data_IF_138740681240
#
_entry.id   IF_138740681240
#
_cell.length_a   1.000
_cell.length_b   1.000
_cell.length_c   1.000
_cell.angle_alpha   90.00
_cell.angle_beta   90.00
_cell.angle_gamma   90.00
#
_symmetry.space_group_name_H-M   'P 1'
#
loop_
_entity.id
_entity.type
_entity.pdbx_description
1 polymer ?
#
# COMPACT_ATOMS: atom_id res chain seq x y z
N UNK A 1 -15.23 -6.87 5.44
CA UNK A 1 -13.80 -6.83 5.46
C UNK A 1 -13.73 -7.51 6.81
N UNK A 2 -14.30 -7.24 7.77
CA UNK A 2 -13.94 -7.45 9.25
C UNK A 2 -13.25 -8.75 9.65
N UNK A 3 -13.70 -9.52 9.02
CA UNK A 3 -13.33 -10.77 9.61
C UNK A 3 -11.80 -11.14 8.51
N UNK A 4 -11.15 -10.31 8.01
CA UNK A 4 -10.00 -10.89 7.14
C UNK A 4 -8.75 -10.62 8.34
N UNK A 5 -8.06 -12.58 7.91
CA UNK A 5 -6.84 -11.84 8.55
C UNK A 5 -5.30 -10.90 8.50
N UNK A 6 -5.91 -10.02 7.83
CA UNK A 6 -4.93 -9.24 7.66
C UNK A 6 -5.45 -7.72 8.82
N UNK A 7 -6.31 -7.66 9.56
CA UNK A 7 -6.86 -7.10 10.51
C UNK A 7 -6.20 -7.46 11.72
N UNK A 8 -5.64 -8.51 11.83
CA UNK A 8 -4.63 -9.16 13.21
C UNK A 8 -3.08 -9.42 12.46
N UNK A 9 -3.41 -9.82 11.36
CA UNK A 9 -1.71 -10.55 10.99
C UNK A 9 -1.22 -8.64 10.52
N UNK A 10 -1.06 -8.07 10.02
CA UNK A 10 -0.55 -7.20 9.64
C UNK A 10 -0.35 -6.13 10.51
N UNK A 11 -0.83 -6.24 11.73
CA UNK A 11 -0.39 -5.46 12.68
C UNK A 11 1.27 -5.77 13.66
N UNK A 12 1.52 -6.99 12.94
CA UNK A 12 2.88 -7.96 13.54
C UNK A 12 3.75 -7.30 12.03
N UNK A 13 4.76 -6.61 12.99
CA UNK A 13 5.89 -5.96 11.37
C UNK A 13 6.78 -7.40 10.98
N UNK A 14 6.89 -8.28 12.12
CA UNK A 14 8.11 -9.51 11.96
C UNK A 14 7.11 -9.91 10.97
N UNK A 15 6.08 -10.57 10.87
CA UNK A 15 5.08 -11.24 9.55
C UNK A 15 4.91 -10.38 8.44
N UNK A 16 4.99 -9.04 8.17
CA UNK A 16 5.46 -8.27 7.01
C UNK A 16 6.70 -8.29 6.83
N UNK A 17 7.53 -8.38 7.45
CA UNK A 17 8.93 -8.09 7.23
C UNK A 17 9.52 -9.64 6.70
N UNK A 18 9.05 -10.82 7.08
CA UNK A 18 9.09 -12.16 6.93
C UNK A 18 8.53 -12.75 5.40
N UNK A 19 7.45 -12.20 5.13
CA UNK A 19 6.54 -12.57 3.85
C UNK A 19 6.82 -11.68 2.86
N UNK A 20 7.74 -10.40 3.12
CA UNK A 20 7.74 -9.24 2.09
C UNK A 20 9.09 -8.31 1.97
N UNK A 21 9.79 -8.82 3.16
CA UNK A 21 10.67 -7.56 3.63
C UNK A 21 12.01 -7.80 2.48
N UNK A 22 12.16 -8.51 1.61
CA UNK A 22 13.56 -8.66 0.82
C UNK A 22 13.01 -8.39 -0.56
N UNK A 23 11.95 -8.17 -0.86
CA UNK A 23 11.62 -7.79 -1.96
C UNK A 23 11.59 -6.10 -2.13
N UNK A 24 11.84 -5.89 -3.67
CA UNK A 24 12.04 -4.36 -3.81
C UNK A 24 10.53 -3.92 -3.98
N UNK A 25 10.29 -2.56 -4.15
CA UNK A 25 8.96 -1.60 -4.71
C UNK A 25 9.50 -0.48 -4.54
N UNK A 26 8.75 -0.11 -5.81
CA UNK A 26 8.50 1.01 -6.16
C UNK A 26 7.90 2.25 -4.79
N UNK A 27 8.49 3.57 -4.70
CA UNK A 27 7.65 4.43 -3.29
C UNK A 27 7.82 5.69 -3.90
N UNK A 28 6.62 6.34 -3.25
CA UNK A 28 6.62 7.58 -3.67
C UNK A 28 7.72 8.26 -1.92
N UNK A 29 8.56 9.06 -2.59
CA UNK A 29 9.02 9.44 -1.54
C UNK A 29 8.48 11.55 -1.89
N UNK A 30 8.35 12.19 -0.51
CA UNK A 30 7.71 13.92 -0.76
C UNK A 30 6.73 14.01 -0.56
N UNK A 31 6.10 14.65 -0.47
CA UNK A 31 4.22 15.40 0.04
C UNK A 31 3.28 14.74 -0.98
N UNK A 32 3.75 14.73 -1.88
CA UNK A 32 2.51 13.93 -2.77
C UNK A 32 3.29 14.54 -4.68
N UNK A 33 2.72 13.40 -5.53
CA UNK A 33 2.84 13.72 -7.00
C UNK A 33 2.40 14.38 -7.71
N UNK A 34 2.18 15.79 -7.21
CA UNK A 34 2.23 17.55 -7.51
C UNK A 34 3.09 18.29 -7.01
N UNK A 35 3.96 17.57 -6.48
CA UNK A 35 5.19 18.29 -5.69
C UNK A 35 6.58 18.34 -6.51
N UNK A 36 7.44 19.40 -6.94
CA UNK A 36 8.37 19.14 -7.42
C UNK A 36 9.53 18.30 -7.07
N UNK A 37 10.16 18.24 -5.32
CA UNK A 37 10.43 17.33 -4.85
C UNK A 37 9.91 15.80 -4.84
N UNK A 38 8.81 15.76 -5.70
CA UNK A 38 8.27 14.49 -5.57
C UNK A 38 9.29 13.26 -6.32
N UNK A 39 9.37 12.27 -6.03
CA UNK A 39 10.45 11.07 -6.49
C UNK A 39 9.61 9.84 -6.16
N UNK A 40 10.09 9.08 -7.17
CA UNK A 40 10.12 7.38 -6.71
C UNK A 40 11.45 6.86 -6.78
N UNK A 41 12.08 6.20 -5.66
CA UNK A 41 12.82 5.28 -4.88
C UNK A 41 12.50 3.38 -5.76
N UNK A 42 13.49 2.95 -5.42
CA UNK A 42 13.14 1.41 -5.38
C UNK A 42 13.71 0.98 -4.21
N UNK A 43 12.88 0.86 -2.96
CA UNK A 43 13.52 0.30 -2.07
C UNK A 43 13.29 -1.52 -1.37
N UNK A 44 13.58 -2.09 -0.42
CA UNK A 44 13.11 -3.07 0.14
C UNK A 44 12.26 -2.78 0.68
N UNK A 45 10.95 -3.91 0.89
CA UNK A 45 10.49 -3.80 1.67
C UNK A 45 10.33 -3.84 3.49
N UNK A 46 11.48 -3.84 3.75
CA UNK A 46 12.40 -4.00 4.97
C UNK A 46 12.68 -2.57 5.58
N UNK A 47 13.20 -2.30 4.29
CA UNK A 47 13.72 -0.40 4.48
C UNK A 47 12.80 -0.03 4.51
N UNK A 48 11.75 -0.12 3.73
CA UNK A 48 10.56 0.77 4.03
C UNK A 48 10.13 0.91 4.78
N UNK A 49 9.68 -0.21 5.93
CA UNK A 49 9.17 -0.52 7.33
C UNK A 49 9.90 0.21 8.44
N UNK A 50 11.18 0.51 8.32
CA UNK A 50 12.42 1.52 8.83
C UNK A 50 11.83 2.36 8.59
N UNK A 51 11.86 2.91 7.32
CA UNK A 51 11.13 4.41 6.98
C UNK A 51 10.16 4.95 7.40
N UNK A 52 9.33 4.35 7.67
CA UNK A 52 7.84 4.40 7.96
C UNK A 52 7.91 4.84 9.65
N UNK A 53 9.03 3.83 10.61
CA UNK A 53 8.96 3.76 11.89
C UNK A 53 10.09 4.73 12.22
N UNK A 54 11.10 5.10 11.30
CA UNK A 54 11.56 6.16 12.00
C UNK A 54 10.89 7.23 12.38
N UNK A 55 10.92 7.72 13.27
CA UNK A 55 9.63 8.98 13.63
C UNK A 55 10.40 10.31 13.31
N UNK A 56 11.38 10.34 12.30
CA UNK A 56 11.42 11.72 11.57
C UNK A 56 10.88 12.25 11.08
N UNK A 57 10.64 13.35 11.60
CA UNK A 57 9.47 14.41 11.04
C UNK A 57 10.11 15.01 9.97
N UNK A 58 11.01 14.70 8.71
CA UNK A 58 11.20 14.90 7.34
C UNK A 58 10.10 15.29 6.46
N UNK A 59 10.46 16.34 5.81
CA UNK A 59 9.15 16.40 4.65
C UNK A 59 9.33 15.35 3.65
N UNK A 60 10.09 14.30 3.64
CA UNK A 60 10.33 13.14 3.33
C UNK A 60 9.75 11.91 3.38
N UNK A 61 8.01 12.18 3.37
CA UNK A 61 7.17 10.81 3.28
C UNK A 61 7.20 10.30 2.45
N UNK A 62 7.55 8.69 2.65
CA UNK A 62 7.69 7.53 1.89
C UNK A 62 6.29 7.31 2.12
N UNK A 63 5.48 6.53 0.78
CA UNK A 63 4.28 5.92 0.15
C UNK A 63 4.33 4.95 -0.21
N UNK A 64 4.01 3.68 -0.26
CA UNK A 64 4.01 2.87 -1.26
C UNK A 64 2.45 3.16 -1.40
N UNK A 65 2.34 3.63 -2.92
CA UNK A 65 1.25 3.85 -3.41
C UNK A 65 0.61 2.73 -4.53
N UNK A 66 -0.16 2.05 -4.85
CA UNK A 66 -0.98 1.98 -5.83
C UNK A 66 0.10 0.26 -6.34
N UNK A 67 0.08 -0.48 -5.38
CA UNK A 67 1.26 -1.20 -5.52
C UNK A 67 -0.16 -2.78 -5.47
N UNK A 68 0.88 -3.33 -6.25
CA UNK A 68 0.14 -5.04 -6.17
C UNK A 68 1.16 -5.31 -5.39
N UNK A 69 0.93 -5.52 -3.87
CA UNK A 69 1.81 -6.35 -2.85
C UNK A 69 0.87 -7.31 -2.42
N UNK A 70 -0.06 -7.49 -3.15
CA UNK A 70 -0.95 -8.66 -2.51
C UNK A 70 -0.27 -10.21 -2.87
N UNK A 71 0.50 -10.06 -3.92
CA UNK A 71 1.20 -11.40 -4.17
C UNK A 71 1.55 -12.26 -3.18
N UNK A 72 2.29 -11.96 -2.09
CA UNK A 72 2.22 -12.44 -1.12
C UNK A 72 1.67 -12.65 0.51
N UNK A 73 0.33 -11.67 0.04
CA UNK A 73 0.18 -11.46 1.24
C UNK A 73 -1.51 -11.54 0.80
N UNK A 74 -2.01 -12.39 -0.18
CA UNK A 74 -3.46 -12.57 -0.47
C UNK A 74 -4.36 -13.23 -0.35
N UNK A 75 -3.89 -14.32 0.22
CA UNK A 75 -4.01 -15.31 1.75
C UNK A 75 -4.86 -14.22 2.93
N UNK A 76 -4.45 -13.07 2.97
CA UNK A 76 -4.89 -12.65 4.31
C UNK A 76 -6.28 -11.46 4.05
N UNK A 77 -6.71 -11.56 2.74
CA UNK A 77 -7.74 -10.71 2.50
C UNK A 77 -8.49 -11.73 1.21
N UNK A 78 -9.95 -11.48 1.27
CA UNK A 78 -11.35 -11.79 0.39
C UNK A 78 -11.02 -11.24 -0.64
N UNK A 79 -11.48 -11.25 -2.03
CA UNK A 79 -12.38 -10.41 -2.84
C UNK A 79 -13.88 -10.33 -2.32
N UNK A 80 -14.05 -9.26 -2.08
CA UNK A 80 -15.58 -9.06 -1.66
C UNK A 80 -16.51 -9.14 -2.81
N UNK A 81 -17.92 -10.04 -2.26
CA UNK A 81 -19.25 -10.52 -2.97
C UNK A 81 -19.35 -9.34 -4.05
N UNK A 82 -19.52 -8.19 -3.62
CA UNK A 82 -20.03 -6.75 -4.80
C UNK A 82 -19.47 -7.08 -5.83
N UNK A 83 -17.99 -7.01 -5.90
CA UNK A 83 -17.18 -7.06 -7.20
C UNK A 83 -17.78 -8.21 -8.27
N UNK A 84 -18.34 -8.70 -7.74
CA UNK A 84 -19.11 -10.14 -8.92
C UNK A 84 -20.59 -9.88 -9.61
N UNK A 85 -20.95 -8.74 -9.09
CA UNK A 85 -22.33 -7.85 -9.60
C UNK A 85 -22.41 -7.13 -11.04
N UNK A 86 -21.08 -6.41 -11.01
CA UNK A 86 -20.76 -5.79 -12.07
C UNK A 86 -20.48 -6.33 -13.82
N UNK A 87 -20.84 -7.49 -13.87
CA UNK A 87 -20.49 -8.11 -14.56
C UNK A 87 -19.18 -8.60 -15.43
N UNK A 88 -18.26 -7.63 -15.19
CA UNK A 88 -16.34 -7.71 -15.15
C UNK A 88 -15.88 -8.17 -14.53
N UNK A 89 -14.38 -8.91 -14.89
CA UNK A 89 -13.41 -9.20 -14.21
C UNK A 89 -12.79 -8.04 -13.17
N UNK A 90 -12.03 -8.77 -12.12
CA UNK A 90 -11.72 -7.78 -11.44
C UNK A 90 -10.26 -7.61 -12.50
N UNK A 91 -9.79 -5.82 -11.66
CA UNK A 91 -8.82 -5.21 -13.07
C UNK A 91 -7.64 -5.33 -12.23
N UNK A 92 -7.62 -4.69 -10.69
CA UNK A 92 -6.60 -4.45 -9.96
C UNK A 92 -6.60 -5.01 -8.36
N UNK A 93 -5.62 -5.14 -7.99
CA UNK A 93 -5.81 -5.09 -6.78
C UNK A 93 -4.50 -4.31 -5.72
N UNK A 94 -4.68 -3.42 -5.24
CA UNK A 94 -3.75 -2.71 -4.95
C UNK A 94 -3.57 -1.96 -3.59
N UNK A 95 -2.67 -2.62 -3.11
CA UNK A 95 -2.13 -1.81 -1.47
C UNK A 95 -1.28 0.01 -1.40
N UNK A 96 -1.98 0.60 -0.11
CA UNK A 96 -1.93 1.58 0.22
C UNK A 96 -1.12 1.57 1.02
N UNK A 97 0.19 1.68 1.89
CA UNK A 97 1.19 1.21 3.25
C UNK A 97 1.65 2.87 3.22
N UNK A 98 1.51 3.52 4.30
CA UNK A 98 2.60 5.02 4.27
C UNK A 98 2.35 5.45 5.75
N UNK A 99 3.17 5.95 6.51
CA UNK A 99 3.03 6.79 7.92
C UNK A 99 2.13 7.81 7.72
N UNK A 100 1.55 8.16 8.77
CA UNK A 100 0.61 9.52 9.03
C UNK A 100 1.09 10.79 8.38
N UNK A 101 0.37 11.35 7.17
CA UNK A 101 0.46 12.54 6.69
C UNK A 101 0.44 12.14 5.01
N UNK A 102 0.16 10.98 4.70
CA UNK A 102 0.43 10.82 3.44
C UNK A 102 -1.11 11.46 2.70
N UNK A 103 -0.48 11.76 1.23
CA UNK A 103 -1.64 12.42 0.86
C UNK A 103 -1.61 11.97 -0.88
N UNK A 104 -2.76 11.67 -1.06
CA UNK A 104 -2.83 11.29 -2.34
C UNK A 104 -4.54 11.96 -2.98
N UNK A 105 -3.46 13.49 -3.77
CA UNK A 105 -4.47 14.61 -4.55
C UNK A 105 -5.69 14.39 -4.90
N UNK A 106 -6.54 14.72 -4.96
CA UNK A 106 -8.07 14.90 -5.47
C UNK A 106 -7.84 14.20 -7.16
N UNK A 107 -8.30 13.37 -7.42
CA UNK A 107 -8.14 12.60 -8.74
C UNK A 107 -9.49 11.35 -8.56
N UNK A 108 -9.86 10.83 -10.05
CA UNK A 108 -10.49 10.23 -10.44
C UNK A 108 -10.08 9.07 -10.88
N UNK A 109 -10.50 7.41 -10.50
CA UNK A 109 -10.06 6.47 -11.13
C UNK A 109 -10.60 6.43 -12.52
N UNK A 110 -10.59 5.27 -13.72
CA UNK A 110 -11.48 5.18 -14.53
C UNK A 110 -12.69 3.52 -14.41
N UNK A 111 -12.40 3.01 -12.97
CA UNK A 111 -12.86 2.01 -12.86
C UNK A 111 -13.80 1.99 -11.43
N UNK A 112 -14.72 1.28 -11.12
CA UNK A 112 -15.59 1.43 -9.57
C UNK A 112 -14.50 0.75 -8.85
N UNK A 113 -14.10 1.22 -7.09
CA UNK A 113 -13.13 0.78 -6.27
C UNK A 113 -13.89 0.39 -5.30
N UNK A 114 -13.11 -0.17 -3.89
CA UNK A 114 -13.53 -0.91 -2.63
C UNK A 114 -12.13 -0.51 -2.07
N UNK A 115 -12.21 0.83 -1.54
CA UNK A 115 -11.04 1.17 -0.49
C UNK A 115 -11.46 0.40 0.65
N UNK A 116 -10.52 -0.48 1.54
CA UNK A 116 -10.89 -1.32 3.16
C UNK A 116 -9.79 -1.54 3.93
#
# INVERSE_FOLDING_TARGET
>A
MAHWPARTKWKNMDYLQKVAGGRKFPVEVGKNYLRPEWKQELITFSEFLSRIQSNDRSDDITYLAQHPLFDQLRKDICIPDYCSIGGGELRSLNAWFGPPGTVTPLHHDPHHNILA
#
